data_IF_672486720625
#
_entry.id   IF_672486720625
#
_cell.length_a   1.000
_cell.length_b   1.000
_cell.length_c   1.000
_cell.angle_alpha   90.00
_cell.angle_beta   90.00
_cell.angle_gamma   90.00
#
_symmetry.space_group_name_H-M   'P 1'
#
loop_
_entity.id
_entity.type
_entity.pdbx_description
1 polymer ?
#
# COMPACT_ATOMS: atom_id res chain seq x y z
N UNK A 1 -12.03 1.32 1.63
CA UNK A 1 -11.14 1.54 2.69
C UNK A 1 -9.94 0.53 3.59
N UNK A 2 -10.21 -0.95 3.33
CA UNK A 2 -9.51 -1.68 3.80
C UNK A 2 -7.76 -2.24 3.57
N UNK A 3 -7.36 -1.62 2.10
CA UNK A 3 -5.94 -1.80 1.72
C UNK A 3 -5.26 -0.67 2.22
N UNK A 4 -5.98 0.68 2.84
CA UNK A 4 -5.23 1.53 3.17
C UNK A 4 -5.51 1.48 4.56
N UNK A 5 -5.17 0.96 6.06
CA UNK A 5 -5.18 1.11 6.83
C UNK A 5 -4.18 1.91 7.93
N UNK A 6 -3.98 2.95 7.07
CA UNK A 6 -2.86 3.98 7.71
C UNK A 6 -3.61 5.17 8.43
N UNK A 7 -3.13 5.46 9.84
CA UNK A 7 -3.91 6.41 10.40
C UNK A 7 -3.75 7.52 10.02
N UNK A 8 -4.50 9.04 9.78
CA UNK A 8 -4.03 10.14 9.47
C UNK A 8 -3.36 11.01 10.57
N UNK A 9 -3.08 10.32 11.66
CA UNK A 9 -1.90 10.95 12.43
C UNK A 9 -0.63 10.07 12.73
N UNK A 10 -0.15 9.91 11.08
CA UNK A 10 1.03 8.92 11.31
C UNK A 10 2.24 10.23 11.68
N UNK A 11 2.98 9.95 12.69
CA UNK A 11 4.57 10.82 12.17
C UNK A 11 5.07 10.16 11.38
N UNK A 12 5.58 11.11 10.32
CA UNK A 12 6.26 10.95 9.14
C UNK A 12 6.27 11.63 7.56
N UNK A 13 5.52 12.57 7.84
CA UNK A 13 5.32 13.86 7.38
C UNK A 13 4.63 13.14 6.27
N UNK A 14 3.75 12.39 6.28
CA UNK A 14 3.39 11.27 5.30
C UNK A 14 3.45 9.78 4.59
N UNK A 15 5.05 9.58 4.96
CA UNK A 15 6.16 8.41 4.34
C UNK A 15 4.63 7.25 4.54
N UNK A 16 4.26 6.68 5.96
CA UNK A 16 3.88 6.00 5.28
C UNK A 16 2.55 5.49 4.62
N UNK A 17 1.46 6.60 4.47
CA UNK A 17 0.47 6.30 3.29
C UNK A 17 1.52 6.57 1.91
N UNK A 18 2.98 7.14 1.65
CA UNK A 18 3.15 7.14 0.50
C UNK A 18 3.21 5.73 0.24
N UNK A 19 4.45 4.78 1.39
CA UNK A 19 4.81 3.79 1.37
C UNK A 19 3.90 2.49 1.32
N UNK A 20 2.67 2.48 1.81
CA UNK A 20 1.15 1.52 1.72
C UNK A 20 0.84 2.18 0.27
N UNK A 21 1.02 3.10 -0.34
CA UNK A 21 -0.03 3.10 -1.59
C UNK A 21 1.28 2.11 -2.85
N UNK A 22 2.78 2.31 -2.62
CA UNK A 22 3.66 1.92 -3.13
C UNK A 22 3.15 0.04 -3.43
N UNK A 23 3.08 -0.20 -1.91
CA UNK A 23 3.00 -1.65 -1.80
C UNK A 23 1.33 -2.36 -2.19
N UNK A 24 0.14 -1.36 -1.99
CA UNK A 24 -0.39 -1.77 -2.79
C UNK A 24 -1.05 -2.20 -4.23
N UNK A 25 -0.29 -0.91 -4.81
CA UNK A 25 -0.14 -0.52 -6.17
C UNK A 25 0.66 -1.81 -6.62
N UNK A 26 2.01 -2.07 -6.06
CA UNK A 26 2.86 -3.73 -6.31
C UNK A 26 2.36 -4.90 -5.94
N UNK A 27 1.21 -5.22 -5.39
CA UNK A 27 0.57 -6.19 -5.00
C UNK A 27 -0.58 -6.40 -6.16
N UNK A 28 -1.32 -5.08 -6.46
CA UNK A 28 -2.00 -4.98 -7.60
C UNK A 28 -1.49 -5.72 -9.06
N UNK A 29 -0.57 -4.94 -9.39
CA UNK A 29 0.25 -4.69 -10.36
C UNK A 29 0.88 -7.01 -10.80
N UNK A 30 1.31 -7.39 -9.44
CA UNK A 30 1.71 -8.69 -9.08
C UNK A 30 0.48 -9.75 -9.15
N UNK A 31 -0.49 -9.52 -9.16
CA UNK A 31 -1.85 -10.05 -9.11
C UNK A 31 -2.31 -10.09 -10.92
N UNK A 32 -2.38 -9.01 -11.19
CA UNK A 32 -2.29 -8.84 -12.63
C UNK A 32 -1.25 -9.32 -13.23
N UNK A 33 -0.09 -9.69 -13.10
CA UNK A 33 0.73 -10.69 -13.78
C UNK A 33 0.41 -12.03 -13.39
N UNK A 34 -0.43 -12.28 -12.55
CA UNK A 34 -0.64 -13.75 -12.29
C UNK A 34 0.50 -14.38 -10.84
N UNK A 35 1.17 -13.41 -10.43
CA UNK A 35 1.76 -13.75 -9.05
C UNK A 35 0.81 -13.74 -8.29
N UNK A 36 1.08 -14.11 -6.82
CA UNK A 36 0.36 -14.02 -6.00
C UNK A 36 1.15 -13.09 -4.69
N UNK A 37 -0.05 -12.12 -4.42
CA UNK A 37 -0.02 -11.07 -3.47
C UNK A 37 0.97 -11.76 -2.14
N UNK A 38 2.32 -10.32 -1.81
CA UNK A 38 3.38 -10.58 -0.46
C UNK A 38 2.39 -9.76 0.35
#
# INVERSE_FOLDING_TARGET
>A
MDQFPVDVYQGGAGTSVNMNTNEVLANIGLELMGHQKR
#
